data_IF_426674799358
#
_entry.id   IF_426674799358
#
_cell.length_a   1.000
_cell.length_b   1.000
_cell.length_c   1.000
_cell.angle_alpha   90.00
_cell.angle_beta   90.00
_cell.angle_gamma   90.00
#
_symmetry.space_group_name_H-M   'P 1'
#
loop_
_entity.id
_entity.type
_entity.pdbx_description
1 polymer ?
#
# COMPACT_ATOMS: atom_id res chain seq x y z
N UNK A 1 56.85 29.38 39.74
CA UNK A 1 57.10 29.47 38.54
C UNK A 1 55.93 28.48 38.09
N UNK A 2 54.95 28.69 38.38
CA UNK A 2 53.71 27.58 38.21
C UNK A 2 52.78 27.73 37.64
N UNK A 3 52.33 26.81 36.80
CA UNK A 3 51.14 26.96 35.29
C UNK A 3 49.43 27.41 35.61
N UNK A 4 49.49 28.02 34.59
CA UNK A 4 48.04 28.71 34.51
C UNK A 4 47.64 27.65 33.08
N UNK A 5 46.72 26.64 33.16
CA UNK A 5 46.55 25.48 32.34
C UNK A 5 45.02 25.40 32.72
N UNK A 6 44.15 26.43 33.04
CA UNK A 6 43.02 25.41 33.68
C UNK A 6 41.53 26.95 32.47
N UNK A 7 41.81 27.08 31.37
CA UNK A 7 40.95 28.12 30.98
C UNK A 7 40.90 28.03 29.30
N UNK A 8 40.94 26.83 28.91
CA UNK A 8 40.70 26.79 27.49
C UNK A 8 39.80 25.18 27.24
N UNK A 9 38.79 25.07 27.96
CA UNK A 9 38.07 24.07 27.78
C UNK A 9 36.28 24.16 27.68
N UNK A 10 36.11 25.65 27.98
CA UNK A 10 34.37 25.95 28.27
C UNK A 10 34.15 26.58 26.89
N UNK A 11 35.04 26.71 25.70
CA UNK A 11 34.35 27.56 24.90
C UNK A 11 33.56 26.53 23.46
N UNK A 12 34.07 24.90 23.53
CA UNK A 12 33.59 24.27 22.42
C UNK A 12 32.71 23.63 22.73
N UNK A 13 31.51 23.89 23.50
CA UNK A 13 30.37 23.19 23.44
C UNK A 13 29.36 24.08 24.52
N UNK A 14 28.64 25.01 23.11
CA UNK A 14 27.31 26.56 23.82
C UNK A 14 26.07 25.20 24.17
N UNK A 15 26.60 24.51 25.11
CA UNK A 15 24.76 24.13 25.33
C UNK A 15 24.48 24.79 27.17
N UNK A 16 23.56 25.72 26.75
CA UNK A 16 22.32 25.65 27.99
C UNK A 16 21.93 24.84 28.78
N UNK A 17 21.74 25.26 30.24
CA UNK A 17 21.76 23.90 31.04
C UNK A 17 20.49 23.80 30.80
N UNK A 18 19.99 22.57 30.29
CA UNK A 18 18.55 21.77 30.42
C UNK A 18 18.00 21.69 32.05
N UNK A 19 16.39 22.08 31.51
CA UNK A 19 15.80 22.39 32.86
C UNK A 19 15.34 20.42 33.24
N UNK A 20 15.48 20.48 34.65
CA UNK A 20 15.47 18.80 35.14
C UNK A 20 14.08 18.52 34.71
N UNK A 21 12.80 18.72 33.99
CA UNK A 21 11.57 18.22 34.22
C UNK A 21 11.77 16.70 33.21
N UNK A 22 10.81 15.92 33.18
CA UNK A 22 11.03 14.77 32.56
C UNK A 22 9.55 15.43 31.69
N UNK A 23 10.62 15.26 30.54
CA UNK A 23 9.84 14.98 29.16
C UNK A 23 8.76 14.52 29.44
N UNK A 24 7.54 13.83 28.60
CA UNK A 24 6.76 13.04 28.37
C UNK A 24 7.70 12.53 27.32
N UNK A 25 7.48 11.17 27.58
CA UNK A 25 7.99 9.77 26.28
C UNK A 25 7.74 10.42 24.69
N UNK A 26 6.99 11.04 24.54
CA UNK A 26 7.08 12.12 23.10
C UNK A 26 7.48 12.93 23.30
N UNK A 27 8.14 13.34 23.97
CA UNK A 27 8.73 15.12 23.67
C UNK A 27 10.33 14.24 23.56
N UNK A 28 10.46 12.88 24.73
CA UNK A 28 12.01 12.83 24.00
C UNK A 28 12.10 11.70 22.78
N UNK A 29 11.36 11.24 22.46
CA UNK A 29 11.31 10.30 20.85
C UNK A 29 11.32 12.02 19.82
N UNK A 30 10.34 12.98 19.98
CA UNK A 30 10.62 13.76 19.16
C UNK A 30 12.11 14.66 19.17
N UNK A 31 12.81 14.81 19.95
CA UNK A 31 13.89 15.07 20.16
C UNK A 31 15.07 14.35 19.62
N UNK A 32 15.10 12.86 19.76
CA UNK A 32 16.02 11.52 19.28
C UNK A 32 15.92 11.68 17.41
N UNK A 33 14.45 11.74 17.52
CA UNK A 33 14.15 12.35 15.62
C UNK A 33 14.74 12.94 15.36
N UNK A 34 14.45 14.75 15.44
CA UNK A 34 15.15 15.72 15.20
C UNK A 34 16.80 15.15 15.16
N UNK A 35 17.39 15.06 15.75
CA UNK A 35 18.99 14.99 16.44
C UNK A 35 19.45 13.67 15.01
N UNK A 36 18.76 12.56 14.57
CA UNK A 36 18.78 11.77 13.68
C UNK A 36 18.85 11.90 12.57
N UNK A 37 18.15 13.05 12.12
CA UNK A 37 18.18 14.07 10.83
C UNK A 37 19.40 14.56 10.58
N UNK A 38 19.75 15.42 11.77
CA UNK A 38 21.34 15.36 11.28
C UNK A 38 22.14 14.59 11.70
N UNK A 39 22.08 13.20 11.84
CA UNK A 39 23.87 12.89 11.98
C UNK A 39 23.94 12.56 10.07
N UNK A 40 25.39 12.26 10.10
CA UNK A 40 25.47 12.18 9.07
C UNK A 40 25.26 10.60 8.89
N UNK A 41 25.29 10.43 7.30
CA UNK A 41 24.42 9.13 6.65
C UNK A 41 25.48 7.49 7.48
N UNK A 42 26.60 7.86 7.65
CA UNK A 42 27.66 6.63 7.64
C UNK A 42 27.25 6.60 9.57
N UNK A 43 26.92 7.42 10.45
CA UNK A 43 26.32 7.28 11.93
C UNK A 43 25.16 6.94 11.89
N UNK A 44 24.28 7.72 10.95
CA UNK A 44 23.07 6.93 10.66
C UNK A 44 23.11 5.24 10.72
N UNK A 45 23.86 5.19 9.52
CA UNK A 45 24.18 2.86 9.51
C UNK A 45 24.56 2.32 10.85
N UNK A 46 25.60 3.04 11.89
CA UNK A 46 25.87 2.50 12.78
C UNK A 46 24.50 2.84 13.96
N UNK A 47 24.02 3.44 13.76
CA UNK A 47 22.93 3.25 14.76
C UNK A 47 21.70 2.46 14.47
N UNK A 48 21.10 2.29 13.32
CA UNK A 48 20.77 1.09 12.87
C UNK A 48 21.51 0.02 13.16
N UNK A 49 22.36 -0.74 13.71
CA UNK A 49 22.97 -1.77 14.16
C UNK A 49 22.20 -3.12 15.06
N UNK A 50 21.24 -1.49 16.22
CA UNK A 50 21.16 -1.92 17.61
C UNK A 50 19.04 -1.99 17.38
N UNK A 51 18.68 -1.97 16.24
CA UNK A 51 17.48 -2.67 15.77
C UNK A 51 17.86 -4.24 16.45
N UNK A 52 16.75 -4.96 16.53
CA UNK A 52 16.70 -6.40 16.41
C UNK A 52 16.68 -6.81 14.84
N UNK A 53 17.99 -7.58 14.17
CA UNK A 53 17.68 -7.52 12.97
C UNK A 53 16.39 -8.49 12.43
N UNK A 54 15.77 -7.21 11.77
CA UNK A 54 14.36 -7.69 11.12
C UNK A 54 14.31 -7.91 9.83
N UNK A 55 15.73 -8.67 9.53
CA UNK A 55 16.03 -9.27 8.59
C UNK A 55 15.81 -10.43 8.13
N UNK A 56 14.75 -11.31 9.15
CA UNK A 56 14.59 -12.76 9.14
C UNK A 56 13.08 -12.86 9.23
N UNK A 57 12.37 -11.88 9.40
CA UNK A 57 10.54 -11.20 9.19
C UNK A 57 10.27 -10.52 7.53
N UNK A 58 9.34 -11.08 6.78
CA UNK A 58 9.12 -10.32 5.97
C UNK A 58 7.57 -10.31 6.42
N UNK A 59 6.83 -8.88 5.83
CA UNK A 59 5.16 -8.84 5.68
C UNK A 59 5.01 -9.99 5.57
N UNK A 60 3.34 -9.81 6.11
CA UNK A 60 2.78 -10.98 6.40
C UNK A 60 1.55 -10.26 5.35
N UNK A 61 1.05 -11.42 4.36
CA UNK A 61 -0.32 -10.79 4.01
C UNK A 61 -1.72 -11.98 4.51
N UNK A 62 -2.92 -11.80 4.41
CA UNK A 62 -4.19 -12.27 4.15
C UNK A 62 -4.91 -11.94 2.88
N UNK A 63 -5.76 -12.84 3.10
CA UNK A 63 -7.11 -12.71 1.92
C UNK A 63 -8.91 -12.72 2.84
N UNK A 64 -9.27 -11.68 2.56
CA UNK A 64 -10.75 -11.68 3.16
C UNK A 64 -11.73 -11.66 1.63
N UNK A 65 -12.82 -12.36 1.91
CA UNK A 65 -14.08 -12.35 0.98
C UNK A 65 -15.44 -11.35 1.73
N UNK A 66 -15.71 -10.25 0.63
CA UNK A 66 -17.16 -9.66 1.68
C UNK A 66 -18.39 -10.17 0.60
N UNK A 67 -19.39 -11.05 1.13
CA UNK A 67 -20.15 -11.32 0.56
C UNK A 67 -21.47 -9.41 0.87
N UNK A 68 -21.31 -8.67 0.08
CA UNK A 68 -22.48 -7.47 0.76
C UNK A 68 -23.76 -7.73 0.57
N UNK A 69 -24.72 -7.65 1.49
CA UNK A 69 -26.26 -8.27 1.77
C UNK A 69 -26.73 -6.81 1.12
N UNK A 70 -27.81 -7.07 -0.11
CA UNK A 70 -27.86 -6.36 -0.83
C UNK A 70 -28.71 -5.99 -0.24
N UNK A 71 -29.44 -6.81 1.15
CA UNK A 71 -31.33 -6.40 1.67
C UNK A 71 -31.13 -5.14 2.19
N UNK A 72 -30.02 -4.93 3.03
CA UNK A 72 -29.65 -3.93 3.42
C UNK A 72 -28.53 -2.76 2.92
N UNK A 73 -29.93 -1.53 3.33
CA UNK A 73 -29.05 -0.34 2.82
C UNK A 73 -28.04 0.05 4.03
N UNK A 74 -27.18 -0.87 4.42
CA UNK A 74 -26.14 -0.83 5.02
C UNK A 74 -25.10 -0.16 4.13
N UNK A 75 -24.66 1.24 4.54
CA UNK A 75 -23.83 2.19 3.76
C UNK A 75 -22.51 1.32 4.07
N UNK A 76 -22.09 0.36 5.06
CA UNK A 76 -20.85 0.19 5.20
C UNK A 76 -20.87 -1.28 5.75
N UNK A 77 -20.01 -2.33 5.65
CA UNK A 77 -20.31 -3.80 5.66
C UNK A 77 -18.61 -3.91 6.22
N UNK A 78 -18.77 -4.39 7.50
CA UNK A 78 -17.30 -4.78 8.39
C UNK A 78 -16.88 -6.20 8.49
N UNK A 79 -15.89 -6.54 8.25
CA UNK A 79 -15.59 -8.11 9.51
C UNK A 79 -14.99 -7.48 10.28
N UNK A 80 -15.00 -7.89 11.09
CA UNK A 80 -14.28 -7.17 12.27
C UNK A 80 -13.73 -8.50 13.18
N UNK A 81 -12.54 -8.12 13.97
CA UNK A 81 -11.93 -8.50 14.49
C UNK A 81 -10.46 -9.65 14.01
N UNK A 82 -10.30 -9.89 12.46
CA UNK A 82 -9.16 -9.81 11.73
C UNK A 82 -8.20 -10.26 12.82
N UNK A 83 -7.17 -11.17 12.79
CA UNK A 83 -6.07 -11.20 13.78
C UNK A 83 -4.97 -10.59 12.80
N UNK A 84 -4.06 -10.13 13.80
CA UNK A 84 -2.71 -9.65 13.02
C UNK A 84 -2.46 -10.81 12.85
N UNK A 85 -1.68 -11.41 11.53
CA UNK A 85 -0.36 -12.50 11.54
C UNK A 85 0.73 -12.29 12.15
N UNK A 86 1.19 -10.83 12.75
CA UNK A 86 1.99 -10.93 13.68
C UNK A 86 2.16 -10.81 14.63
N UNK A 87 1.02 -10.80 15.31
CA UNK A 87 0.53 -11.13 16.71
C UNK A 87 1.30 -12.57 17.59
N UNK A 88 2.52 -11.92 17.93
CA UNK A 88 3.18 -12.55 19.04
C UNK A 88 2.66 -12.48 20.05
N UNK A 89 2.20 -12.78 21.26
CA UNK A 89 2.37 -12.57 22.60
C UNK A 89 3.62 -11.39 22.85
N UNK A 90 3.15 -10.22 23.15
CA UNK A 90 4.43 -8.88 23.88
C UNK A 90 4.24 -7.75 22.79
N UNK A 91 3.78 -7.74 21.19
CA UNK A 91 4.27 -6.80 20.30
C UNK A 91 3.30 -5.80 21.18
N UNK A 92 3.63 -4.28 21.39
CA UNK A 92 2.71 -3.31 22.17
C UNK A 92 2.25 -2.36 20.71
N UNK A 93 2.99 -2.55 19.50
CA UNK A 93 3.01 -1.75 18.56
C UNK A 93 1.69 -2.14 17.18
N UNK A 94 0.51 -1.48 16.56
CA UNK A 94 0.08 -1.72 15.75
C UNK A 94 0.64 -1.91 14.44
N UNK A 95 0.79 -3.25 13.71
CA UNK A 95 1.27 -3.25 12.40
C UNK A 95 0.61 -1.92 11.22
N UNK A 96 0.94 -1.65 10.43
CA UNK A 96 0.72 -1.04 9.32
C UNK A 96 -0.77 -2.13 8.46
N UNK A 97 -1.65 -1.53 7.88
CA UNK A 97 -2.37 -2.53 7.08
C UNK A 97 -2.47 -2.29 5.61
N UNK A 98 -2.35 -2.57 4.89
CA UNK A 98 -2.49 -2.01 3.27
C UNK A 98 -3.29 -3.16 2.22
N UNK A 99 -4.53 -2.24 2.43
CA UNK A 99 -5.65 -3.14 1.59
C UNK A 99 -5.50 -3.22 -0.29
N UNK A 100 -5.33 -4.16 -0.85
CA UNK A 100 -5.07 -4.19 -1.99
C UNK A 100 -6.95 -5.25 -2.42
N UNK A 101 -7.81 -4.08 -3.73
CA UNK A 101 -8.66 -4.61 -4.52
C UNK A 101 -8.25 -5.67 -5.32
N UNK A 102 -8.40 -7.09 -5.30
CA UNK A 102 -8.20 -8.35 -5.89
C UNK A 102 -9.59 -8.99 -6.70
N UNK A 103 -10.61 -8.90 -6.06
CA UNK A 103 -11.95 -9.22 -6.94
C UNK A 103 -13.21 -8.59 -6.57
N UNK A 104 -14.29 -8.55 -7.04
CA UNK A 104 -15.53 -7.78 -6.91
C UNK A 104 -16.29 -8.41 -8.00
N UNK A 105 -17.73 -8.24 -7.78
CA UNK A 105 -18.74 -8.81 -8.87
C UNK A 105 -19.81 -7.85 -8.67
N UNK A 106 -19.91 -7.10 -10.09
CA UNK A 106 -21.44 -6.13 -9.71
C UNK A 106 -22.49 -6.43 -11.19
N UNK A 107 -23.77 -7.33 -9.87
CA UNK A 107 -24.37 -7.80 -11.40
C UNK A 107 -25.46 -6.34 -12.20
N UNK A 108 -25.27 -5.63 -11.58
CA UNK A 108 -26.13 -4.48 -12.35
C UNK A 108 -25.21 -3.59 -12.94
N UNK A 109 -25.73 -3.26 -13.90
CA UNK A 109 -24.67 -2.37 -15.29
C UNK A 109 -25.09 -1.32 -15.00
N UNK A 110 -26.25 -0.37 -14.50
CA UNK A 110 -27.11 0.93 -15.00
C UNK A 110 -26.74 1.60 -13.18
N UNK A 111 -25.61 0.51 -12.52
CA UNK A 111 -25.73 1.66 -10.97
C UNK A 111 -24.34 2.29 -10.80
N UNK A 112 -24.12 3.48 -10.26
CA UNK A 112 -22.79 3.59 -10.02
C UNK A 112 -22.21 2.93 -9.43
N UNK A 113 -20.93 2.62 -9.40
CA UNK A 113 -19.69 1.93 -8.75
C UNK A 113 -19.45 2.93 -7.25
N UNK A 114 -18.79 2.35 -6.21
CA UNK A 114 -18.61 3.14 -5.02
C UNK A 114 -18.30 1.99 -4.20
N UNK A 115 -17.00 1.65 -4.05
CA UNK A 115 -16.69 0.33 -2.76
C UNK A 115 -15.23 1.09 -2.42
N UNK A 116 -14.93 1.35 -1.72
CA UNK A 116 -13.82 1.73 -0.90
C UNK A 116 -13.43 0.68 0.49
N UNK A 117 -12.33 0.55 0.59
CA UNK A 117 -11.40 -0.44 1.53
C UNK A 117 -11.21 0.08 2.49
N UNK A 118 -10.78 0.14 3.54
CA UNK A 118 -10.34 0.33 4.70
C UNK A 118 -10.00 -0.34 5.98
N UNK A 119 -8.89 -0.64 6.62
CA UNK A 119 -8.27 -0.91 7.46
C UNK A 119 -8.69 -0.11 8.91
N UNK A 120 -9.81 -0.23 9.85
CA UNK A 120 -10.49 0.39 11.14
C UNK A 120 -10.37 -0.55 12.11
N UNK A 121 -10.56 -0.03 13.33
CA UNK A 121 -10.27 -0.33 14.70
C UNK A 121 -9.55 -1.09 15.14
N UNK A 122 -8.25 -0.68 14.72
CA UNK A 122 -6.97 -1.63 15.05
C UNK A 122 -6.96 -1.64 16.59
N UNK A 123 -6.55 -2.45 17.02
CA UNK A 123 -6.46 -3.08 18.28
C UNK A 123 -5.24 -3.79 18.73
N UNK A 124 -5.26 -4.22 19.84
CA UNK A 124 -3.76 -4.97 19.87
C UNK A 124 -2.93 -6.31 19.59
N UNK A 125 -4.61 -7.20 19.50
CA UNK A 125 -4.26 -8.06 18.50
C UNK A 125 -4.76 -8.26 17.38
N UNK A 126 -5.97 -7.02 16.46
CA UNK A 126 -6.62 -7.41 15.71
C UNK A 126 -7.39 -6.34 15.45
N UNK A 127 -7.84 -6.24 14.16
CA UNK A 127 -8.42 -4.98 13.42
C UNK A 127 -9.81 -5.50 12.70
N UNK A 128 -10.51 -4.34 12.05
CA UNK A 128 -11.63 -4.06 11.26
C UNK A 128 -11.10 -4.20 9.88
N UNK A 129 -12.00 -5.08 8.95
CA UNK A 129 -11.63 -4.32 7.66
C UNK A 129 -13.43 -4.00 6.75
N UNK A 130 -13.43 -2.63 6.62
CA UNK A 130 -14.65 -1.83 6.79
C UNK A 130 -14.30 -2.48 4.58
N UNK A 131 -15.92 -2.26 4.08
CA UNK A 131 -16.34 -2.22 2.56
C UNK A 131 -17.22 -1.24 2.60
N UNK A 132 -16.87 0.30 2.57
CA UNK A 132 -17.81 1.11 2.55
C UNK A 132 -18.11 1.47 1.09
N UNK A 133 -19.57 1.46 1.22
CA UNK A 133 -20.29 2.12 -0.17
C UNK A 133 -21.17 3.49 0.49
N UNK A 134 -21.36 4.32 -0.55
CA UNK A 134 -21.93 5.38 -0.30
C UNK A 134 -23.19 5.39 -1.05
N UNK A 135 -23.82 4.58 -1.80
CA UNK A 135 -24.73 4.05 -2.50
C UNK A 135 -25.57 2.94 -2.09
N UNK A 136 -26.90 2.45 -2.50
CA UNK A 136 -27.45 1.45 -2.68
C UNK A 136 -26.85 0.81 -3.72
N UNK A 137 -25.66 -0.39 -3.54
CA UNK A 137 -25.01 -1.05 -4.96
C UNK A 137 -25.21 -2.50 -4.33
N UNK A 138 -25.74 -3.03 -5.57
CA UNK A 138 -25.57 -4.40 -5.79
C UNK A 138 -23.69 -4.79 -6.16
N UNK A 139 -23.09 -5.28 -5.06
CA UNK A 139 -21.81 -5.75 -5.33
C UNK A 139 -22.28 -6.85 -4.39
N UNK A 140 -22.10 -8.14 -5.08
CA UNK A 140 -22.20 -9.67 -4.74
C UNK A 140 -21.21 -10.31 -3.75
N UNK A 141 -20.26 -9.86 -4.40
CA UNK A 141 -18.63 -10.40 -4.03
C UNK A 141 -17.59 -9.20 -3.85
N UNK A 142 -16.71 -8.99 -2.91
CA UNK A 142 -15.84 -8.21 -2.98
C UNK A 142 -14.36 -8.65 -2.58
N UNK A 143 -13.65 -9.14 -3.42
CA UNK A 143 -12.23 -9.53 -2.08
C UNK A 143 -11.21 -9.19 -2.26
N UNK A 144 -10.10 -8.94 -1.38
CA UNK A 144 -9.65 -8.03 -0.55
C UNK A 144 -8.52 -9.52 -0.28
N UNK A 145 -6.52 -8.54 -0.72
CA UNK A 145 -5.89 -8.96 -0.18
C UNK A 145 -5.10 -7.62 1.00
N UNK A 146 -4.59 -7.87 1.89
CA UNK A 146 -3.81 -6.51 2.46
C UNK A 146 -2.82 -7.17 3.17
N UNK A 147 -1.67 -6.16 2.92
CA UNK A 147 0.40 -6.23 3.08
C UNK A 147 -0.01 -5.84 4.98
N UNK A 148 0.64 -6.68 5.60
CA UNK A 148 0.79 -6.13 7.55
C UNK A 148 2.29 -5.86 7.30
N UNK A 149 2.58 -4.58 7.75
CA UNK A 149 3.67 -4.53 7.57
C UNK A 149 4.04 -3.99 9.58
N UNK A 150 5.00 -4.98 10.13
CA UNK A 150 4.86 -5.02 11.72
C UNK A 150 5.38 -3.31 11.90
N UNK A 151 5.27 -3.07 12.74
CA UNK A 151 6.54 -1.86 13.32
C UNK A 151 7.52 -1.96 13.07
N UNK A 152 8.75 -2.80 13.40
CA UNK A 152 9.63 -2.90 13.41
C UNK A 152 10.08 -2.59 11.82
N UNK A 153 9.20 -3.12 11.03
CA UNK A 153 9.38 -2.95 8.85
C UNK A 153 9.14 -1.21 9.04
N UNK A 154 8.54 -0.57 9.84
CA UNK A 154 8.25 0.57 9.39
C UNK A 154 9.25 1.79 10.11
N UNK A 155 9.59 1.24 11.62
CA UNK A 155 10.71 1.87 12.24
C UNK A 155 12.02 1.76 11.88
N UNK A 156 12.40 0.65 11.22
CA UNK A 156 13.58 0.47 10.32
C UNK A 156 13.91 1.30 9.14
N UNK A 157 12.71 2.14 8.86
CA UNK A 157 12.97 2.96 7.24
C UNK A 157 12.93 2.30 6.11
N UNK A 158 12.95 0.86 6.17
CA UNK A 158 13.36 0.00 4.76
C UNK A 158 11.76 -0.63 4.41
N UNK A 159 10.50 -0.11 5.12
CA UNK A 159 9.36 0.10 4.29
C UNK A 159 8.51 1.15 5.36
N UNK A 160 8.06 1.64 3.81
CA UNK A 160 6.87 2.31 4.16
C UNK A 160 5.56 2.49 3.27
N UNK A 161 4.34 3.15 4.05
CA UNK A 161 3.21 2.59 3.50
C UNK A 161 2.58 3.77 3.41
N UNK A 162 1.52 3.87 2.98
CA UNK A 162 0.20 4.95 2.77
C UNK A 162 -0.79 5.02 2.36
N UNK A 163 -2.49 5.77 2.10
CA UNK A 163 -3.27 5.42 1.15
C UNK A 163 -2.89 6.75 0.81
N UNK A 164 -3.87 7.46 -0.51
CA UNK A 164 -4.33 8.47 -0.83
C UNK A 164 -5.63 8.48 -1.34
N UNK A 165 -6.69 9.36 -1.54
CA UNK A 165 -7.53 9.39 -1.98
C UNK A 165 -7.83 10.58 -3.07
N UNK A 166 -8.18 10.36 -4.50
CA UNK A 166 -8.05 11.30 -4.96
C UNK A 166 -9.87 11.79 -5.68
N UNK A 167 -9.94 13.09 -5.85
CA UNK A 167 -10.96 12.95 -6.23
C UNK A 167 -11.23 14.00 -8.08
N UNK A 168 -12.00 13.10 -8.80
CA UNK A 168 -12.09 13.21 -10.03
C UNK A 168 -13.04 14.35 -10.08
N UNK A 169 -13.98 15.18 -9.14
CA UNK A 169 -14.88 16.07 -10.06
C UNK A 169 -14.35 17.34 -9.70
N UNK A 170 -13.17 17.20 -8.68
CA UNK A 170 -12.59 18.78 -8.64
C UNK A 170 -12.07 19.10 -10.29
N UNK A 171 -11.35 18.13 -10.71
CA UNK A 171 -10.34 18.16 -11.83
C UNK A 171 -10.78 17.20 -13.38
N UNK A 172 -11.74 18.10 -14.60
CA UNK A 172 -11.88 17.00 -15.64
C UNK A 172 -10.88 16.84 -15.96
N UNK A 173 -9.75 16.91 -15.50
CA UNK A 173 -8.09 15.52 -16.13
C UNK A 173 -7.69 13.93 -16.03
N UNK A 174 -8.29 13.48 -17.10
CA UNK A 174 -7.82 12.34 -17.23
C UNK A 174 -6.84 11.43 -16.95
N UNK A 175 -6.03 12.65 -15.74
CA UNK A 175 -4.78 12.39 -14.77
C UNK A 175 -4.69 13.01 -14.08
N UNK A 176 -4.43 12.47 -12.33
CA UNK A 176 -4.36 13.29 -11.37
C UNK A 176 -2.86 12.71 -10.92
N UNK A 177 -1.92 13.67 -10.36
CA UNK A 177 -0.69 13.04 -9.74
C UNK A 177 -0.54 13.81 -8.45
N UNK A 178 0.30 12.87 -7.72
CA UNK A 178 0.13 13.33 -6.48
C UNK A 178 1.85 13.17 -5.81
N UNK A 179 2.30 13.98 -5.30
CA UNK A 179 3.52 13.73 -4.70
C UNK A 179 3.72 12.79 -3.58
N UNK A 180 4.10 11.76 -3.22
CA UNK A 180 4.23 11.61 -1.76
C UNK A 180 5.64 11.22 -1.10
N UNK A 181 5.69 12.04 0.51
CA UNK A 181 7.03 12.57 0.50
C UNK A 181 7.20 11.11 1.90
N UNK A 182 8.41 10.25 1.82
CA UNK A 182 9.08 9.31 2.90
C UNK A 182 9.11 9.74 3.99
N UNK A 183 8.51 9.47 4.93
CA UNK A 183 8.63 9.90 6.08
C UNK A 183 10.09 10.28 6.76
N UNK A 184 11.09 8.27 5.95
CA UNK A 184 12.44 8.55 6.34
C UNK A 184 12.84 8.01 4.86
N UNK A 185 14.00 9.25 4.95
CA UNK A 185 14.41 8.75 2.75
C UNK A 185 15.30 7.12 3.05
N UNK A 186 14.81 6.54 2.10
CA UNK A 186 15.86 5.68 1.64
C UNK A 186 17.39 5.72 1.59
N UNK A 187 18.01 4.50 1.94
CA UNK A 187 19.42 4.69 1.60
C UNK A 187 19.74 4.74 -0.23
N UNK A 188 18.84 4.04 -0.82
CA UNK A 188 18.66 3.90 -2.18
C UNK A 188 16.86 3.93 -2.89
N UNK A 189 17.27 4.67 -4.12
CA UNK A 189 15.59 4.53 -4.61
C UNK A 189 15.30 3.38 -4.10
N UNK A 190 13.92 3.32 -3.61
CA UNK A 190 13.07 2.22 -3.15
C UNK A 190 11.85 1.54 -4.72
N UNK A 191 11.82 0.42 -4.45
CA UNK A 191 10.80 0.04 -5.37
C UNK A 191 9.20 0.67 -4.68
N UNK A 192 8.51 0.94 -5.20
CA UNK A 192 7.43 1.49 -4.88
C UNK A 192 6.19 0.90 -6.02
N UNK A 193 5.20 0.06 -4.84
CA UNK A 193 3.63 -0.46 -5.28
C UNK A 193 2.82 0.49 -5.19
N UNK A 194 1.53 0.31 -6.10
CA UNK A 194 0.42 0.80 -6.07
C UNK A 194 -0.84 0.17 -6.20
N UNK A 195 -1.81 -0.26 -5.58
CA UNK A 195 -3.04 -1.09 -5.78
C UNK A 195 -3.95 0.31 -5.70
N UNK A 196 -5.23 0.18 -6.54
CA UNK A 196 -6.40 0.86 -6.27
C UNK A 196 -7.17 -0.35 -4.42
N UNK A 197 -7.51 0.84 -3.56
CA UNK A 197 -8.07 0.25 -2.58
C UNK A 197 -9.51 0.72 -2.61
N UNK A 198 -10.17 1.72 -3.83
CA UNK A 198 -10.93 2.50 -3.64
C UNK A 198 -11.74 2.93 -4.97
N UNK A 199 -12.89 2.94 -5.41
CA UNK A 199 -13.33 3.29 -6.90
C UNK A 199 -15.02 3.83 -6.22
N UNK A 200 -14.93 4.87 -7.11
CA UNK A 200 -16.08 5.67 -6.95
C UNK A 200 -16.04 5.83 -8.28
N UNK A 201 -17.54 5.68 -9.37
CA UNK A 201 -17.39 6.05 -10.50
C UNK A 201 -19.04 6.19 -10.68
N UNK A 202 -19.47 7.03 -11.65
CA UNK A 202 -21.14 7.17 -11.60
C UNK A 202 -21.61 6.00 -12.61
N UNK A 203 -23.30 6.07 -12.41
CA UNK A 203 -23.94 5.18 -13.10
C UNK A 203 -23.56 5.66 -14.48
N UNK A 204 -22.86 4.80 -15.62
CA UNK A 204 -23.06 5.75 -17.27
C UNK A 204 -22.59 4.57 -18.23
N UNK A 205 -22.75 4.66 -19.47
CA UNK A 205 -22.71 3.46 -20.63
C UNK A 205 -21.82 3.74 -21.21
N UNK A 206 -20.73 4.52 -20.36
CA UNK A 206 -19.19 4.33 -20.76
C UNK A 206 -18.16 3.27 -20.21
N UNK A 207 -16.98 2.60 -21.12
CA UNK A 207 -16.32 1.43 -20.38
C UNK A 207 -15.55 2.45 -18.35
N UNK A 208 -15.65 1.41 -17.92
CA UNK A 208 -14.92 2.37 -17.00
C UNK A 208 -13.24 1.62 -16.72
N UNK A 209 -12.55 2.63 -17.01
CA UNK A 209 -10.69 2.44 -17.72
C UNK A 209 -10.46 3.29 -16.33
N UNK A 210 -9.37 2.60 -15.61
CA UNK A 210 -8.41 3.17 -13.95
C UNK A 210 -7.59 2.45 -14.59
N UNK A 211 -6.16 3.26 -14.39
CA UNK A 211 -4.80 2.68 -14.46
C UNK A 211 -4.34 3.86 -12.90
N UNK A 212 -3.36 3.21 -12.14
CA UNK A 212 -3.13 3.76 -11.26
C UNK A 212 -1.34 3.15 -10.94
N UNK A 213 -0.07 3.53 -10.96
CA UNK A 213 0.79 3.34 -10.63
C UNK A 213 1.91 4.72 -10.32
N UNK A 214 3.48 4.78 -10.25
CA UNK A 214 4.28 5.35 -10.17
C UNK A 214 4.90 6.29 -11.55
N UNK A 215 4.60 7.50 -11.42
CA UNK A 215 5.69 8.35 -12.40
C UNK A 215 7.05 7.48 -13.13
N UNK A 216 7.05 7.33 -14.51
CA UNK A 216 8.48 6.92 -14.99
C UNK A 216 9.45 8.06 -14.56
N UNK A 217 10.43 7.43 -13.59
CA UNK A 217 11.57 8.23 -13.06
C UNK A 217 11.31 9.71 -12.04
N UNK A 218 10.21 9.07 -11.78
CA UNK A 218 9.72 9.81 -10.67
C UNK A 218 10.25 9.33 -9.35
N UNK A 219 10.77 8.64 -8.73
CA UNK A 219 11.25 7.46 -7.42
C UNK A 219 12.38 8.29 -7.23
N UNK A 220 12.51 8.74 -5.57
CA UNK A 220 13.77 9.56 -5.26
C UNK A 220 13.87 8.58 -3.86
N UNK A 221 14.92 8.78 -3.54
CA UNK A 221 14.94 8.20 -1.82
C UNK A 221 14.22 9.33 -0.85
N UNK A 222 14.04 10.06 -1.47
CA UNK A 222 12.72 10.94 -0.37
C UNK A 222 11.68 10.85 -0.56
N UNK A 223 11.23 10.49 -1.58
CA UNK A 223 9.44 10.43 -2.35
C UNK A 223 9.27 9.59 -3.54
N UNK A 224 7.95 9.77 -4.14
CA UNK A 224 7.90 9.26 -5.04
C UNK A 224 6.68 10.01 -5.67
N UNK A 225 6.36 10.61 -6.75
CA UNK A 225 4.72 10.80 -7.85
C UNK A 225 4.07 9.59 -8.10
N UNK A 226 2.56 9.60 -7.25
CA UNK A 226 1.95 8.57 -7.68
C UNK A 226 1.02 9.21 -8.40
N UNK A 227 0.78 8.67 -9.77
CA UNK A 227 -0.13 8.68 -10.86
C UNK A 227 -1.87 8.20 -10.62
N UNK A 228 -3.24 8.70 -10.82
CA UNK A 228 -4.14 7.66 -11.48
C UNK A 228 -4.52 8.30 -12.81
N UNK A 229 -4.77 7.50 -13.73
CA UNK A 229 -5.64 7.98 -14.92
C UNK A 229 -6.50 7.18 -15.34
N UNK A 230 -7.74 8.26 -15.91
CA UNK A 230 -8.91 7.58 -16.46
C UNK A 230 -8.70 8.17 -18.26
N UNK A 231 -9.26 7.30 -19.03
CA UNK A 231 -9.43 7.52 -20.49
C UNK A 231 -10.24 6.88 -21.42
N UNK A 232 -10.39 7.01 -22.44
CA UNK A 232 -11.34 7.35 -23.77
C UNK A 232 -12.53 7.54 -23.18
N UNK A 233 -12.98 8.48 -22.04
CA UNK A 233 -14.26 8.97 -21.99
C UNK A 233 -14.98 8.41 -20.91
N UNK A 234 -13.91 7.54 -19.90
CA UNK A 234 -14.44 7.11 -18.44
C UNK A 234 -14.66 8.20 -17.49
N UNK A 235 -15.46 8.12 -16.81
CA UNK A 235 -15.79 9.14 -15.71
C UNK A 235 -15.77 8.37 -14.52
N UNK A 236 -15.25 9.24 -13.72
CA UNK A 236 -14.81 8.97 -12.33
C UNK A 236 -14.63 9.66 -11.66
N UNK A 237 -15.93 9.40 -10.23
CA UNK A 237 -15.77 10.17 -9.24
C UNK A 237 -14.65 10.48 -7.90
N UNK A 238 -14.10 8.97 -8.08
CA UNK A 238 -12.94 9.42 -6.42
C UNK A 238 -12.39 8.48 -6.73
N UNK A 239 -10.83 7.93 -6.93
CA UNK A 239 -10.19 6.45 -6.68
C UNK A 239 -9.13 6.59 -5.68
N UNK A 240 -9.87 6.14 -4.87
CA UNK A 240 -8.45 5.31 -3.37
C UNK A 240 -7.45 4.70 -3.99
N UNK A 241 -6.33 4.81 -3.65
CA UNK A 241 -5.34 4.25 -3.85
C UNK A 241 -4.02 3.36 -2.53
N UNK A 242 -3.86 2.43 -2.16
CA UNK A 242 -2.72 1.89 -1.42
C UNK A 242 -1.92 1.86 -1.30
N UNK A 243 -0.41 1.99 -0.73
CA UNK A 243 1.11 2.22 -1.71
C UNK A 243 2.12 1.90 -0.88
N UNK A 244 2.69 0.91 -0.99
CA UNK A 244 4.15 0.36 0.02
C UNK A 244 5.24 0.82 -0.82
N UNK A 245 6.41 1.16 -0.19
CA UNK A 245 7.84 1.66 -0.58
C UNK A 245 8.74 0.55 -0.20
N UNK A 246 10.01 0.27 -0.57
CA UNK A 246 10.56 -0.75 0.18
C UNK A 246 12.06 -0.72 -0.31
N UNK A 247 13.08 -0.67 0.56
CA UNK A 247 14.19 -0.83 -0.26
C UNK A 247 14.24 -1.58 -1.24
N UNK A 248 15.21 -1.66 -2.32
CA UNK A 248 14.63 -1.94 -3.97
C UNK A 248 16.07 -3.36 -3.58
N UNK A 249 16.96 -2.95 -2.51
CA UNK A 249 18.09 -4.60 -2.31
C UNK A 249 17.73 -5.21 -1.34
N UNK A 250 16.44 -5.13 -0.95
CA UNK A 250 15.80 -6.43 0.20
C UNK A 250 15.95 -7.47 -0.43
N UNK A 251 16.75 -8.25 0.26
CA UNK A 251 16.56 -10.28 -0.24
C UNK A 251 14.99 -10.88 -0.07
N UNK A 252 14.21 -11.59 -0.64
CA UNK A 252 13.32 -12.19 -0.58
C UNK A 252 11.99 -11.18 -0.86
N UNK A 253 12.24 -10.11 -1.56
CA UNK A 253 11.24 -9.11 -1.79
C UNK A 253 10.83 -8.73 -3.35
N UNK A 254 10.14 -9.17 -3.71
CA UNK A 254 10.38 -8.65 -5.52
C UNK A 254 8.65 -8.55 -5.41
N UNK A 255 8.40 -7.12 -6.64
CA UNK A 255 7.30 -6.42 -6.82
C UNK A 255 7.15 -6.60 -8.67
N UNK A 256 5.77 -6.80 -8.91
CA UNK A 256 5.96 -6.62 -10.37
C UNK A 256 4.63 -6.37 -10.85
N UNK A 257 4.10 -6.18 -12.38
CA UNK A 257 3.53 -5.97 -12.89
C UNK A 257 2.98 -7.02 -14.13
N UNK A 258 1.33 -7.14 -14.48
CA UNK A 258 1.17 -8.20 -15.49
C UNK A 258 -0.12 -7.47 -16.42
N UNK A 259 0.33 -7.38 -17.36
CA UNK A 259 -0.96 -6.40 -18.21
C UNK A 259 -1.85 -7.70 -19.33
N UNK A 260 -3.13 -8.16 -19.27
CA UNK A 260 -4.04 -8.60 -19.91
C UNK A 260 -3.69 -8.61 -21.49
N UNK A 261 -3.49 -7.19 -21.77
CA UNK A 261 -2.77 -7.13 -23.29
C UNK A 261 -1.31 -7.51 -23.47
N UNK A 262 -0.71 -8.01 -22.85
CA UNK A 262 0.38 -8.98 -23.48
C UNK A 262 0.10 -10.29 -23.37
N UNK A 263 -1.36 -11.16 -22.62
CA UNK A 263 -1.22 -11.98 -22.95
C UNK A 263 -2.26 -12.59 -23.95
N UNK A 264 -3.16 -11.31 -24.15
CA UNK A 264 -3.60 -11.48 -25.24
C UNK A 264 -4.25 -10.08 -26.33
N UNK A 265 -4.76 -10.38 -27.67
CA UNK A 265 -5.01 -9.07 -28.22
C UNK A 265 -5.99 -8.33 -27.53
N UNK A 266 -6.24 -7.22 -27.65
CA UNK A 266 -7.25 -6.48 -26.98
C UNK A 266 -9.00 -6.80 -27.70
N UNK A 267 -8.72 -6.59 -28.60
CA UNK A 267 -10.02 -7.21 -29.82
C UNK A 267 -10.11 -8.64 -29.66
N UNK A 268 -9.66 -8.80 -28.91
CA UNK A 268 -10.11 -11.12 -28.40
C UNK A 268 -10.26 -11.09 -27.44
N UNK A 269 -11.21 -10.61 -26.31
CA UNK A 269 -11.49 -10.34 -24.85
C UNK A 269 -11.48 -12.00 -25.19
N UNK A 270 -10.93 -12.58 -23.54
CA UNK A 270 -10.60 -13.65 -23.04
C UNK A 270 -11.32 -13.58 -21.65
N UNK A 271 -12.29 -14.18 -21.73
CA UNK A 271 -13.23 -14.40 -19.76
C UNK A 271 -12.15 -14.88 -19.15
N UNK A 272 -11.06 -15.89 -19.45
CA UNK A 272 -9.94 -16.36 -18.71
C UNK A 272 -8.83 -15.84 -19.02
N UNK A 273 -7.83 -15.38 -18.75
CA UNK A 273 -6.41 -14.85 -18.99
C UNK A 273 -5.20 -15.75 -18.15
N UNK A 274 -4.56 -16.41 -18.66
CA UNK A 274 -3.41 -16.91 -17.55
C UNK A 274 -2.26 -16.70 -18.24
N UNK A 275 -0.50 -16.15 -16.94
CA UNK A 275 0.21 -15.47 -17.59
C UNK A 275 0.78 -16.76 -16.43
N UNK A 276 2.56 -16.77 -16.90
CA UNK A 276 3.49 -16.82 -16.23
C UNK A 276 4.92 -15.78 -16.12
N UNK A 277 4.81 -15.88 -14.67
CA UNK A 277 6.00 -14.84 -14.58
C UNK A 277 7.23 -15.55 -13.50
N UNK A 278 8.72 -15.30 -14.23
CA UNK A 278 9.73 -15.66 -13.44
C UNK A 278 9.75 -14.73 -12.29
N UNK A 279 9.73 -15.57 -11.31
CA UNK A 279 11.13 -14.29 -10.10
C UNK A 279 12.44 -14.39 -10.64
N UNK A 280 12.82 -13.22 -10.14
CA UNK A 280 14.57 -12.78 -10.79
C UNK A 280 15.03 -13.72 -10.09
N UNK A 281 16.82 -14.23 -10.64
CA UNK A 281 16.97 -15.40 -10.02
C UNK A 281 17.88 -14.86 -8.77
N UNK A 282 18.19 -15.85 -7.73
CA UNK A 282 19.10 -15.75 -6.64
C UNK A 282 18.02 -14.28 -5.47
N UNK A 283 16.76 -14.21 -6.11
CA UNK A 283 16.27 -13.27 -5.40
C UNK A 283 15.65 -13.75 -4.01
N UNK A 284 15.08 -15.26 -3.96
CA UNK A 284 14.33 -16.05 -3.08
C UNK A 284 14.90 -17.21 -2.95
N UNK A 285 15.73 -17.42 -1.92
CA UNK A 285 15.55 -19.09 -1.68
C UNK A 285 14.59 -19.84 -0.93
N UNK A 286 13.34 -19.83 -0.92
CA UNK A 286 12.62 -20.62 -0.93
C UNK A 286 11.21 -20.30 -1.71
N UNK A 287 10.20 -20.75 -2.15
CA UNK A 287 8.99 -19.95 -2.68
C UNK A 287 8.33 -19.36 -2.45
N UNK A 288 7.89 -17.91 -2.64
CA UNK A 288 7.77 -16.73 -2.46
C UNK A 288 6.16 -17.20 -1.80
N UNK A 289 5.74 -16.38 -1.07
CA UNK A 289 4.30 -16.36 -0.88
C UNK A 289 3.83 -14.35 -1.92
N UNK A 290 3.06 -14.68 -2.28
CA UNK A 290 2.27 -13.69 -3.43
C UNK A 290 1.04 -13.24 -3.06
N UNK A 291 1.25 -11.75 -2.98
CA UNK A 291 -0.02 -10.91 -2.90
C UNK A 291 -0.20 -10.08 -4.31
N UNK A 292 -1.71 -10.05 -4.18
CA UNK A 292 -2.10 -9.36 -5.52
C UNK A 292 -3.31 -8.43 -5.58
N UNK A 293 -3.20 -7.80 -6.30
CA UNK A 293 -4.01 -6.55 -6.49
C UNK A 293 -4.26 -5.77 -7.92
N UNK A 294 -5.19 -5.14 -8.14
CA UNK A 294 -5.55 -4.59 -9.19
C UNK A 294 -4.51 -3.44 -9.18
N UNK A 295 -3.70 -2.74 -10.06
CA UNK A 295 -3.38 -1.32 -10.58
C UNK A 295 -3.82 -0.72 -11.85
N UNK A 296 -4.86 -1.82 -12.47
CA UNK A 296 -5.44 -1.12 -14.06
C UNK A 296 -6.54 -1.73 -13.75
N UNK A 297 -7.80 -1.55 -14.24
CA UNK A 297 -9.33 -2.13 -14.62
C UNK A 297 -10.06 -1.13 -16.22
N UNK A 298 -10.16 -2.16 -17.18
CA UNK A 298 -10.64 -1.91 -17.98
C UNK A 298 -11.97 -2.49 -18.57
N UNK A 299 -12.99 -2.17 -18.04
CA UNK A 299 -14.29 -3.05 -18.11
C UNK A 299 -15.40 -2.10 -18.71
N UNK A 300 -16.27 -2.87 -19.43
CA UNK A 300 -17.51 -2.32 -19.87
C UNK A 300 -18.57 -2.44 -18.69
N UNK A 301 -18.98 -1.02 -18.40
CA UNK A 301 -20.39 -0.86 -17.47
C UNK A 301 -21.41 -0.79 -17.92
N UNK A 302 -21.54 -1.44 -19.47
CA UNK A 302 -23.35 -1.80 -19.49
C UNK A 302 -23.67 -3.28 -19.51
N UNK A 303 -22.56 -4.25 -19.18
CA UNK A 303 -22.62 -5.44 -18.67
C UNK A 303 -22.55 -5.69 -17.01
N UNK A 304 -22.86 -6.75 -16.45
CA UNK A 304 -22.43 -7.93 -15.25
C UNK A 304 -21.02 -7.51 -14.94
N UNK A 305 -20.35 -6.76 -14.27
CA UNK A 305 -18.25 -6.58 -13.63
C UNK A 305 -18.16 -7.48 -13.07
N UNK A 306 -17.65 -9.06 -13.53
CA UNK A 306 -17.14 -9.32 -12.16
C UNK A 306 -15.47 -10.17 -12.81
N UNK A 307 -14.76 -9.39 -11.99
CA UNK A 307 -13.23 -9.44 -12.11
C UNK A 307 -12.67 -10.01 -10.96
N UNK A 308 -12.33 -10.85 -10.65
CA UNK A 308 -11.06 -11.44 -9.97
C UNK A 308 -9.65 -12.01 -10.54
N UNK A 309 -8.51 -11.43 -9.52
CA UNK A 309 -6.94 -11.77 -10.02
C UNK A 309 -6.38 -12.74 -8.62
N UNK A 310 -5.81 -13.77 -8.52
CA UNK A 310 -5.11 -14.15 -7.76
C UNK A 310 -4.02 -15.11 -8.58
N UNK A 311 -2.80 -15.55 -7.54
CA UNK A 311 -1.82 -16.09 -7.56
C UNK A 311 -1.96 -17.03 -7.23
N UNK A 312 -1.49 -18.74 -8.05
CA UNK A 312 -1.52 -19.79 -7.23
C UNK A 312 -0.06 -20.06 -7.33
N UNK A 313 0.41 -21.00 -6.24
CA UNK A 313 1.53 -21.55 -6.25
C UNK A 313 2.01 -22.36 -6.93
N UNK A 314 3.27 -21.92 -8.15
CA UNK A 314 4.63 -23.12 -8.25
C UNK A 314 5.49 -22.11 -8.15
N UNK A 315 7.02 -22.70 -8.22
CA UNK A 315 7.96 -22.38 -9.03
C UNK A 315 7.79 -20.72 -10.19
N UNK A 316 6.48 -20.91 -10.42
CA UNK A 316 5.53 -19.74 -11.71
C UNK A 316 4.79 -19.33 -10.67
N UNK A 317 4.36 -17.84 -11.28
CA UNK A 317 3.36 -17.28 -11.23
C UNK A 317 2.01 -17.30 -12.07
N UNK A 318 1.03 -17.74 -11.60
CA UNK A 318 -0.57 -17.78 -12.56
C UNK A 318 -1.23 -16.76 -12.37
N UNK A 319 -1.31 -15.74 -13.09
CA UNK A 319 -2.42 -14.76 -12.96
C UNK A 319 -4.00 -15.19 -13.32
N UNK A 320 -4.98 -15.06 -12.47
CA UNK A 320 -6.22 -15.32 -13.26
C UNK A 320 -7.06 -14.62 -13.56
N UNK A 321 -7.14 -13.70 -14.70
CA UNK A 321 -8.12 -12.50 -14.65
C UNK A 321 -9.23 -13.39 -15.28
N UNK A 322 -10.24 -13.41 -14.54
CA UNK A 322 -11.65 -13.82 -15.04
C UNK A 322 -12.43 -12.35 -15.18
N UNK A 323 -13.08 -12.39 -16.58
CA UNK A 323 -13.97 -11.37 -16.79
C UNK A 323 -15.04 -12.19 -17.72
N UNK A 324 -16.37 -11.71 -16.87
CA UNK A 324 -17.85 -12.20 -17.29
C UNK A 324 -18.30 -11.75 -17.90
N UNK A 325 -18.08 -11.57 -19.70
CA UNK A 325 -19.27 -10.98 -20.12
C UNK A 325 -19.77 -11.44 -20.56
N UNK A 326 -21.11 -11.60 -20.11
CA UNK A 326 -22.65 -11.81 -20.69
C UNK A 326 -23.14 -10.88 -21.29
#
# INVERSE_FOLDING_TARGET
>A
MEFDEEQKLEDFFGCRPVPLHPKSTESVLGCIAVRRNRLPSHTLQSLNLHYPSVSGKHPTFGSLTFSPDTTKYKRMQRMTDIPYATSSRGSVSKPAIIPAIKAFSRPDAGQSLCLFIAATNQRDACFDMEACRYKALQLNEVEVDWLELATEHTQSGRWQSGEICLDFNSEPACSIKTDIRFSNPFLTTPEVVVWLSGIEAPSSNKKLRIRCGVSKGQTTDEGAEIYVESWGCSSLNSVKVSWVAYDSKLLGVHSGSIDTNSLRPEKIPQHFNTGYIEFPPEKFKKTPKVMVGFSMLCLCNKKQMNVKTFASNGREFNFLSKQYQY
#
